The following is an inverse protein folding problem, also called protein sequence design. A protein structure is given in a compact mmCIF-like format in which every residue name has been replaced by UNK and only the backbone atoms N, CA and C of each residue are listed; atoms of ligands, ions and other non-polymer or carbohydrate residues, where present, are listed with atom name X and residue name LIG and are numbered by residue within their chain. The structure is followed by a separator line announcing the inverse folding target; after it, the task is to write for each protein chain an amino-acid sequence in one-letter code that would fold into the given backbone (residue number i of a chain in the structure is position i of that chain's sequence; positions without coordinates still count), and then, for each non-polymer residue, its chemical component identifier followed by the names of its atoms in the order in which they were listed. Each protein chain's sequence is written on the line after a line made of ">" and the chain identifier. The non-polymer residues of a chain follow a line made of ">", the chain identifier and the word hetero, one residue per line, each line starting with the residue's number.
data_IF_135925818924
#
_entry.id   IF_135925818924
#
_cell.length_a   1.000
_cell.length_b   1.000
_cell.length_c   1.000
_cell.angle_alpha   90.00
_cell.angle_beta   90.00
_cell.angle_gamma   90.00
#
_symmetry.space_group_name_H-M   'P 1'
#
loop_
_entity.id
_entity.type
_entity.pdbx_description
1 polymer ?
#
# COMPACT_ATOMS: atom_id res chain seq x y z
N UNK A 1 -29.56 -10.55 -8.69
CA UNK A 1 -29.41 -9.27 -9.68
C UNK A 1 -28.11 -8.90 -9.06
N UNK A 2 -26.90 -8.94 -9.88
CA UNK A 2 -25.78 -8.43 -9.27
C UNK A 2 -25.77 -7.21 -8.88
N UNK A 3 -25.73 -6.87 -7.67
CA UNK A 3 -25.32 -5.41 -6.94
C UNK A 3 -24.36 -4.61 -7.53
N UNK A 4 -24.69 -3.48 -8.21
CA UNK A 4 -23.92 -1.89 -9.28
C UNK A 4 -22.74 -1.83 -7.90
N UNK A 5 -21.81 -1.76 -8.56
CA UNK A 5 -20.50 -1.41 -8.16
C UNK A 5 -20.10 0.44 -8.47
N UNK A 6 -20.76 0.91 -7.37
CA UNK A 6 -20.72 2.34 -7.33
C UNK A 6 -19.83 3.41 -6.34
N UNK A 7 -18.97 2.07 -5.14
CA UNK A 7 -18.37 2.10 -4.67
C UNK A 7 -16.58 2.39 -4.85
N UNK A 8 -16.23 3.49 -4.63
CA UNK A 8 -14.70 3.38 -4.59
C UNK A 8 -13.69 2.16 -3.88
N UNK A 9 -12.99 2.01 -4.51
CA UNK A 9 -12.25 0.58 -4.46
C UNK A 9 -10.85 1.11 -2.63
N UNK A 10 -11.20 0.16 -1.48
CA UNK A 10 -10.59 0.25 -0.54
C UNK A 10 -9.27 0.43 -0.65
N UNK A 11 -8.28 0.67 0.35
CA UNK A 11 -6.95 0.07 0.65
C UNK A 11 -6.50 -0.82 0.34
N UNK A 12 -7.18 -1.60 0.93
CA UNK A 12 -6.98 -2.62 1.00
C UNK A 12 -7.25 -3.84 -0.02
N UNK A 13 -8.14 -3.42 -1.19
CA UNK A 13 -8.53 -3.54 -2.60
C UNK A 13 -7.44 -3.13 -2.99
N UNK A 14 -7.06 -1.97 -3.39
CA UNK A 14 -5.74 -1.33 -4.25
C UNK A 14 -4.63 -2.30 -4.17
N UNK A 15 -4.80 -2.85 -2.49
CA UNK A 15 -2.95 -3.12 -2.03
C UNK A 15 -3.00 -4.80 -2.62
N UNK A 16 -4.22 -5.50 -2.81
CA UNK A 16 -4.42 -7.00 -2.82
C UNK A 16 -4.14 -7.13 -4.79
N UNK A 17 -5.07 -5.98 -5.28
CA UNK A 17 -4.87 -6.10 -7.13
C UNK A 17 -3.24 -5.73 -7.31
N UNK A 18 -2.53 -5.16 -6.61
CA UNK A 18 -1.05 -4.48 -6.70
C UNK A 18 -0.53 -5.88 -6.18
N UNK A 19 -0.83 -6.51 -5.76
CA UNK A 19 0.25 -8.46 -5.09
C UNK A 19 0.03 -9.20 -6.52
N UNK A 20 -1.33 -8.97 -7.19
CA UNK A 20 -1.71 -9.43 -8.37
C UNK A 20 -1.20 -9.34 -9.45
N UNK A 21 -0.52 -7.91 -9.59
CA UNK A 21 0.04 -7.43 -10.79
C UNK A 21 -0.83 -6.30 -11.67
N UNK A 22 -2.14 -6.49 -10.76
CA UNK A 22 -2.33 -5.59 -11.37
C UNK A 22 -2.69 -3.78 -10.93
N UNK A 23 -1.84 -3.15 -11.94
CA UNK A 23 -1.51 -1.75 -11.87
C UNK A 23 -1.56 -0.85 -12.97
N UNK A 24 -2.19 0.44 -13.04
CA UNK A 24 -2.14 1.17 -13.94
C UNK A 24 -1.01 0.88 -14.53
N UNK A 25 -0.84 0.72 -16.06
CA UNK A 25 0.28 0.52 -16.68
C UNK A 25 -0.26 1.66 -18.54
N UNK A 26 0.32 1.93 -18.92
CA UNK A 26 0.09 3.17 -19.96
C UNK A 26 1.22 2.58 -20.82
N UNK A 27 1.40 2.33 -22.26
CA UNK A 27 1.62 1.81 -22.94
C UNK A 27 2.70 3.34 -23.76
N UNK A 28 1.84 4.17 -23.25
CA UNK A 28 1.88 5.06 -24.04
C UNK A 28 3.49 5.95 -23.55
N UNK A 29 3.01 6.19 -22.33
CA UNK A 29 4.08 6.90 -21.31
C UNK A 29 5.75 6.15 -22.10
N UNK A 30 5.39 4.85 -21.75
CA UNK A 30 6.77 4.08 -22.11
C UNK A 30 7.46 4.24 -23.64
N UNK A 31 6.01 4.06 -24.98
CA UNK A 31 6.51 4.55 -25.98
C UNK A 31 7.17 6.08 -26.01
N UNK A 32 6.39 6.61 -25.43
CA UNK A 32 7.14 8.36 -25.55
C UNK A 32 8.28 8.68 -24.96
N UNK A 33 8.18 8.46 -23.73
CA UNK A 33 9.46 8.31 -22.77
C UNK A 33 10.92 7.79 -23.71
N UNK A 34 10.74 6.75 -24.47
CA UNK A 34 11.75 5.91 -25.14
C UNK A 34 11.55 7.31 -26.81
N UNK A 35 10.97 7.34 -27.08
CA UNK A 35 10.67 8.28 -28.11
C UNK A 35 11.58 9.44 -27.93
N UNK A 36 11.13 10.38 -26.74
CA UNK A 36 11.73 11.65 -26.26
C UNK A 36 13.64 11.64 -25.97
N UNK A 37 13.41 10.29 -25.52
CA UNK A 37 14.96 9.83 -25.22
C UNK A 37 15.78 9.98 -25.88
N UNK A 38 15.30 9.42 -27.21
CA UNK A 38 16.17 8.84 -28.54
C UNK A 38 16.03 9.96 -29.35
N UNK A 39 15.21 10.81 -29.38
CA UNK A 39 14.74 12.23 -29.54
C UNK A 39 16.23 12.82 -29.47
N UNK A 40 16.24 12.88 -27.64
CA UNK A 40 17.34 13.82 -27.35
C UNK A 40 18.93 13.50 -27.36
N UNK A 41 18.60 12.16 -27.38
CA UNK A 41 20.40 11.67 -27.66
C UNK A 41 20.41 11.76 -28.87
N UNK A 42 19.93 11.95 -30.10
CA UNK A 42 20.26 11.93 -31.71
C UNK A 42 20.53 13.29 -31.92
N UNK A 43 19.63 14.35 -31.16
CA UNK A 43 19.69 15.77 -31.30
C UNK A 43 21.03 15.89 -30.48
N UNK A 44 21.79 15.90 -29.25
CA UNK A 44 22.42 15.99 -28.47
C UNK A 44 23.76 15.77 -28.93
N UNK A 45 23.67 14.44 -29.69
CA UNK A 45 24.86 13.99 -30.06
C UNK A 45 25.33 13.88 -31.12
N UNK A 46 24.61 14.81 -32.05
CA UNK A 46 24.43 14.82 -33.75
C UNK A 46 25.87 14.25 -34.48
N UNK A 47 26.91 14.83 -34.47
CA UNK A 47 28.08 15.38 -34.47
C UNK A 47 28.95 13.70 -34.28
N UNK A 48 28.57 13.30 -33.11
CA UNK A 48 29.26 11.79 -33.12
C UNK A 48 28.48 10.66 -33.88
N UNK A 49 27.35 10.78 -33.99
CA UNK A 49 26.70 9.99 -35.18
C UNK A 49 27.07 10.22 -36.46
N UNK A 50 27.19 11.82 -36.89
CA UNK A 50 27.40 11.91 -38.23
C UNK A 50 28.92 11.83 -38.36
N UNK A 51 30.00 11.53 -37.44
CA UNK A 51 30.98 11.08 -37.63
C UNK A 51 31.02 9.86 -37.82
N UNK A 52 30.25 8.91 -36.97
CA UNK A 52 30.47 7.19 -37.34
C UNK A 52 29.76 7.01 -38.61
N UNK A 53 28.95 7.19 -38.94
CA UNK A 53 27.96 7.22 -39.70
C UNK A 53 28.89 7.72 -41.32
N UNK A 54 29.43 8.69 -41.29
CA UNK A 54 30.66 9.10 -42.54
C UNK A 54 31.71 8.22 -42.27
N UNK A 55 32.24 7.84 -41.08
CA UNK A 55 33.38 6.42 -41.13
C UNK A 55 32.50 5.29 -41.75
N UNK A 56 31.61 4.56 -41.19
CA UNK A 56 30.43 3.41 -42.15
C UNK A 56 29.76 3.54 -43.66
N UNK A 57 30.08 4.95 -44.21
CA UNK A 57 30.00 5.39 -45.26
C UNK A 57 31.19 5.11 -46.64
N UNK A 58 32.20 5.64 -45.68
CA UNK A 58 33.27 5.63 -46.56
C UNK A 58 34.37 4.62 -46.62
N UNK A 59 34.02 3.23 -45.20
CA UNK A 59 35.07 2.04 -44.99
C UNK A 59 35.39 1.51 -46.27
N UNK A 60 33.96 0.75 -47.12
CA UNK A 60 34.80 0.18 -48.22
C UNK A 60 35.62 1.08 -49.07
N UNK A 61 35.47 2.37 -48.92
CA UNK A 61 37.00 3.56 -50.17
C UNK A 61 37.85 3.63 -49.38
N UNK A 62 38.47 3.30 -48.39
CA UNK A 62 39.33 3.21 -47.51
C UNK A 62 40.44 2.11 -47.74
N UNK A 63 39.55 1.00 -47.95
CA UNK A 63 40.13 -0.27 -48.07
C UNK A 63 40.37 -1.01 -49.97
N UNK A 64 39.93 -0.19 -50.95
CA UNK A 64 39.55 -0.39 -52.05
C UNK A 64 41.02 -1.35 -52.67
N UNK A 65 41.98 -0.87 -52.60
CA UNK A 65 43.42 -0.92 -52.93
C UNK A 65 44.18 -2.27 -52.25
N UNK A 66 43.59 -3.13 -51.58
CA UNK A 66 43.76 -4.17 -50.47
C UNK A 66 43.53 -5.62 -51.59
N UNK A 67 44.00 -6.49 -51.40
CA UNK A 67 43.14 -7.76 -52.05
C UNK A 67 41.99 -7.89 -51.31
N UNK A 68 41.68 -8.66 -52.07
CA UNK A 68 40.00 -8.78 -51.47
C UNK A 68 39.59 -9.35 -50.07
N UNK A 69 40.91 -10.71 -50.02
CA UNK A 69 40.69 -11.18 -49.01
C UNK A 69 41.22 -10.61 -47.25
N UNK A 70 42.02 -9.59 -47.84
CA UNK A 70 42.31 -8.83 -46.20
C UNK A 70 41.74 -7.36 -46.62
N UNK A 71 40.66 -6.97 -47.24
CA UNK A 71 40.03 -6.20 -47.48
C UNK A 71 38.64 -6.53 -47.02
N UNK A 72 38.22 -7.35 -47.04
CA UNK A 72 37.50 -8.08 -46.41
C UNK A 72 37.01 -8.34 -44.83
N UNK A 73 38.35 -8.93 -44.87
CA UNK A 73 38.27 -9.16 -43.39
C UNK A 73 38.61 -7.89 -42.57
N UNK A 74 39.36 -7.36 -42.89
CA UNK A 74 39.49 -5.22 -42.37
C UNK A 74 38.06 -4.81 -42.13
N UNK A 75 37.46 -4.93 -43.18
CA UNK A 75 36.07 -4.03 -43.40
C UNK A 75 35.23 -4.82 -42.55
N UNK A 76 34.95 -5.73 -42.37
CA UNK A 76 34.34 -6.58 -41.38
C UNK A 76 34.27 -6.97 -39.61
N UNK A 77 35.90 -6.58 -39.30
CA UNK A 77 36.19 -5.93 -37.85
C UNK A 77 35.90 -4.57 -37.80
N UNK A 78 36.13 -3.54 -38.40
CA UNK A 78 35.63 -1.85 -38.56
C UNK A 78 34.26 -1.89 -38.42
N UNK A 79 33.33 -2.84 -39.81
CA UNK A 79 31.90 -2.37 -39.32
C UNK A 79 31.57 -2.93 -38.09
N UNK A 80 32.12 -4.06 -37.57
CA UNK A 80 31.16 -4.39 -36.81
C UNK A 80 31.73 -3.53 -35.51
N UNK A 81 32.69 -2.88 -35.14
CA UNK A 81 33.02 -1.87 -34.13
C UNK A 81 32.24 -0.32 -34.45
N UNK A 82 32.20 -0.03 -35.49
CA UNK A 82 31.27 1.11 -36.17
C UNK A 82 29.77 1.28 -35.36
N UNK A 83 29.30 -0.07 -35.65
CA UNK A 83 27.87 -0.49 -35.17
C UNK A 83 27.83 -0.56 -34.28
N UNK A 84 28.87 -1.04 -33.44
CA UNK A 84 28.66 -1.07 -32.11
C UNK A 84 28.45 0.47 -31.13
N UNK A 85 29.84 1.17 -32.22
CA UNK A 85 29.69 2.36 -31.15
C UNK A 85 28.51 3.08 -31.60
N UNK A 86 27.71 2.25 -32.68
CA UNK A 86 26.50 3.41 -33.04
C UNK A 86 24.97 2.52 -32.38
N UNK A 87 25.19 1.84 -31.97
CA UNK A 87 23.99 0.94 -31.93
C UNK A 87 24.32 0.81 -29.96
N UNK A 88 25.10 0.98 -29.49
CA UNK A 88 25.28 0.21 -27.71
C UNK A 88 24.88 1.73 -27.12
N UNK A 89 24.67 2.90 -27.34
CA UNK A 89 24.25 4.70 -26.77
C UNK A 89 22.45 3.93 -26.53
N UNK A 90 22.45 3.46 -28.30
CA UNK A 90 20.73 3.70 -28.35
C UNK A 90 19.97 2.24 -27.88
N UNK A 91 20.86 1.35 -27.69
CA UNK A 91 20.62 -0.04 -26.74
C UNK A 91 20.32 0.59 -25.31
N UNK A 92 21.64 1.00 -24.81
CA UNK A 92 21.62 1.32 -23.05
C UNK A 92 20.55 2.17 -23.47
N UNK A 93 20.14 3.70 -23.49
CA UNK A 93 19.35 4.39 -23.63
C UNK A 93 17.71 3.72 -23.50
N UNK A 94 17.43 3.44 -24.42
CA UNK A 94 16.52 2.10 -24.89
C UNK A 94 16.06 1.90 -23.46
N UNK A 95 16.91 0.50 -23.43
CA UNK A 95 16.67 -0.09 -22.05
C UNK A 95 16.38 0.08 -20.83
N UNK A 96 17.31 1.31 -20.46
CA UNK A 96 17.44 2.47 -19.11
C UNK A 96 15.78 3.00 -19.36
N UNK A 97 15.43 3.94 -20.17
CA UNK A 97 14.46 4.16 -20.11
C UNK A 97 13.03 3.52 -19.98
N UNK A 98 13.61 2.29 -20.82
CA UNK A 98 11.70 1.55 -20.52
C UNK A 98 11.79 0.92 -19.13
N UNK A 99 13.10 0.71 -17.94
CA UNK A 99 13.13 0.30 -17.01
C UNK A 99 12.78 1.61 -15.88
N UNK A 100 13.34 2.40 -16.10
CA UNK A 100 12.35 3.66 -15.36
C UNK A 100 11.25 4.18 -15.66
N UNK A 101 10.87 3.88 -16.69
CA UNK A 101 9.81 4.68 -16.83
C UNK A 101 8.31 3.14 -16.70
N UNK A 102 8.69 2.06 -16.33
CA UNK A 102 7.98 0.87 -15.41
C UNK A 102 8.05 1.59 -14.19
N UNK A 103 8.93 1.74 -13.76
CA UNK A 103 9.70 1.93 -11.91
C UNK A 103 8.70 3.20 -11.63
N UNK A 104 8.73 4.49 -12.53
CA UNK A 104 8.21 5.94 -12.19
C UNK A 104 6.54 4.93 -12.13
N UNK A 105 5.96 4.32 -13.16
CA UNK A 105 4.37 4.34 -13.23
C UNK A 105 4.06 3.36 -12.12
N UNK A 106 4.55 2.23 -11.75
CA UNK A 106 3.73 1.67 -10.67
C UNK A 106 5.15 1.44 -9.48
N UNK A 107 6.15 1.70 -9.32
CA UNK A 107 7.27 1.37 -8.49
C UNK A 107 7.87 -0.41 -8.90
N UNK A 108 8.94 -0.46 -8.24
CA UNK A 108 9.44 -2.14 -7.87
C UNK A 108 8.31 -3.22 -7.81
N UNK A 109 7.74 -3.99 -8.54
CA UNK A 109 6.73 -4.78 -8.34
C UNK A 109 7.28 -6.34 -8.76
N UNK A 110 7.40 -7.28 -7.34
CA UNK A 110 7.44 -8.64 -7.92
C UNK A 110 6.31 -9.02 -7.52
N UNK A 111 5.70 -9.77 -8.83
CA UNK A 111 4.36 -10.87 -8.39
C UNK A 111 4.62 -12.10 -9.41
N UNK A 112 5.12 -12.44 -8.41
CA UNK A 112 5.16 -14.26 -8.90
C UNK A 112 3.89 -15.06 -9.06
N UNK A 113 3.16 -14.42 -8.32
CA UNK A 113 1.39 -15.29 -9.04
C UNK A 113 1.02 -14.99 -10.07
N UNK A 114 1.76 -14.07 -11.34
CA UNK A 114 1.21 -13.57 -12.15
C UNK A 114 1.91 -14.40 -13.38
N UNK A 115 2.87 -15.41 -12.65
CA UNK A 115 3.83 -16.17 -13.62
C UNK A 115 3.24 -17.25 -13.74
N UNK A 116 2.73 -17.66 -13.09
CA UNK A 116 1.79 -19.33 -12.95
C UNK A 116 1.37 -19.64 -14.12
N UNK A 117 2.33 -20.92 -14.73
CA UNK A 117 0.71 -21.16 -15.60
C UNK A 117 -0.39 -21.66 -15.32
N UNK A 118 -1.61 -20.68 -16.63
CA UNK A 118 -2.89 -20.81 -16.63
C UNK A 118 -3.26 -21.02 -18.05
N UNK A 119 -3.71 -22.48 -17.78
CA UNK A 119 -3.87 -23.12 -18.84
C UNK A 119 -5.17 -22.49 -19.38
N UNK A 120 -6.12 -21.80 -18.66
CA UNK A 120 -7.10 -21.01 -19.23
C UNK A 120 -6.50 -20.10 -20.00
N UNK A 121 -5.51 -19.31 -19.62
CA UNK A 121 -4.69 -18.47 -21.02
C UNK A 121 -4.06 -18.60 -22.21
N UNK A 122 -4.38 -20.29 -22.55
CA UNK A 122 -4.29 -20.79 -23.69
C UNK A 122 -5.30 -20.80 -24.75
N UNK A 123 -6.24 -20.71 -24.52
CA UNK A 123 -7.76 -21.20 -24.47
C UNK A 123 -8.12 -20.19 -26.05
N UNK A 124 -8.01 -20.84 -27.42
CA UNK A 124 -8.21 -20.01 -28.50
C UNK A 124 -9.69 -18.92 -28.75
N UNK A 125 -10.52 -19.52 -27.86
CA UNK A 125 -11.26 -19.06 -27.98
C UNK A 125 -11.57 -18.09 -27.16
N UNK A 126 -11.18 -17.97 -25.59
CA UNK A 126 -11.32 -17.07 -25.02
C UNK A 126 -10.53 -15.64 -25.78
N UNK A 127 -9.19 -16.13 -26.67
CA UNK A 127 -8.34 -15.65 -27.26
C UNK A 127 -9.26 -14.34 -28.15
N UNK A 128 -10.05 -14.94 -29.12
CA UNK A 128 -11.16 -14.86 -30.01
C UNK A 128 -11.49 -13.63 -29.44
N UNK A 129 -12.25 -14.25 -28.85
CA UNK A 129 -13.34 -13.14 -27.62
C UNK A 129 -12.69 -12.56 -27.25
N UNK A 130 -11.51 -12.01 -26.95
CA UNK A 130 -10.82 -10.29 -26.19
C UNK A 130 -10.55 -9.85 -27.55
N UNK A 131 -10.30 -10.61 -28.63
CA UNK A 131 -9.49 -9.72 -29.90
C UNK A 131 -10.52 -8.51 -30.58
N UNK A 132 -12.08 -9.21 -30.07
CA UNK A 132 -13.63 -9.03 -31.11
C UNK A 132 -13.70 -8.17 -29.56
N UNK A 133 -13.64 -8.01 -28.41
CA UNK A 133 -14.08 -7.10 -27.66
C UNK A 133 -14.22 -5.78 -27.75
N UNK A 134 -14.90 -5.14 -26.88
CA UNK A 134 -14.96 -3.50 -26.87
C UNK A 134 -13.78 -2.65 -26.50
N UNK A 135 -13.20 -3.60 -25.89
CA UNK A 135 -11.68 -2.63 -25.04
C UNK A 135 -11.06 -3.01 -25.94
N UNK A 136 -10.49 -3.86 -27.20
CA UNK A 136 -9.97 -3.90 -28.37
C UNK A 136 -10.49 -3.09 -28.94
N UNK A 137 -11.89 -2.77 -29.48
CA UNK A 137 -12.55 -1.69 -30.01
C UNK A 137 -11.91 -0.10 -30.16
N UNK A 138 -11.91 0.07 -28.55
CA UNK A 138 -11.55 1.09 -27.77
C UNK A 138 -9.78 1.46 -27.87
N UNK A 139 -9.13 0.08 -28.28
CA UNK A 139 -7.52 0.46 -27.94
C UNK A 139 -7.06 0.84 -29.83
N UNK A 140 -8.20 0.19 -30.80
CA UNK A 140 -7.88 0.31 -32.36
C UNK A 140 -8.33 2.22 -32.44
N UNK A 141 -9.08 2.78 -31.60
CA UNK A 141 -9.48 3.89 -32.23
C UNK A 141 -8.84 4.59 -31.91
N UNK A 142 -8.10 4.53 -30.48
CA UNK A 142 -6.77 5.33 -30.03
C UNK A 142 -6.20 5.53 -30.61
N UNK A 143 -5.63 4.02 -31.16
CA UNK A 143 -3.88 4.20 -31.96
C UNK A 143 -4.64 4.66 -33.82
N UNK A 144 -5.92 4.69 -34.04
CA UNK A 144 -6.45 5.00 -35.31
C UNK A 144 -5.85 6.97 -35.08
N UNK A 145 -6.83 7.51 -34.17
CA UNK A 145 -6.76 8.89 -33.44
C UNK A 145 -5.13 9.15 -33.63
N UNK A 146 -4.43 8.50 -33.16
CA UNK A 146 -2.98 9.08 -32.99
C UNK A 146 -2.53 8.50 -34.35
N UNK A 147 -2.56 7.70 -34.96
CA UNK A 147 -1.36 7.66 -36.48
C UNK A 147 -2.39 9.12 -37.46
N UNK A 148 -3.66 9.88 -36.99
CA UNK A 148 -4.36 10.69 -37.66
C UNK A 148 -3.54 11.55 -37.04
N UNK A 149 -3.39 11.84 -36.05
CA UNK A 149 -3.01 12.89 -35.59
C UNK A 149 -1.27 13.37 -36.00
N UNK A 150 -0.61 12.29 -35.50
CA UNK A 150 1.28 12.17 -36.00
C UNK A 150 0.94 12.89 -37.51
N UNK A 151 -0.20 12.32 -38.22
CA UNK A 151 0.09 12.16 -39.68
C UNK A 151 -0.38 13.83 -39.58
N UNK A 152 -1.27 14.50 -39.28
CA UNK A 152 -1.52 15.79 -39.29
C UNK A 152 -0.23 16.70 -38.74
N UNK A 153 0.57 16.54 -37.95
CA UNK A 153 1.56 17.23 -37.77
C UNK A 153 2.50 17.07 -38.57
N UNK A 154 3.28 15.65 -38.98
CA UNK A 154 4.02 15.97 -39.68
C UNK A 154 3.47 16.55 -41.54
N UNK A 155 2.35 16.55 -41.69
CA UNK A 155 1.99 17.23 -42.47
C UNK A 155 2.00 18.61 -42.59
N UNK A 156 1.27 19.49 -41.12
CA UNK A 156 1.64 20.93 -41.03
C UNK A 156 3.27 20.85 -41.05
N UNK A 157 4.02 20.30 -40.55
CA UNK A 157 5.36 20.80 -40.51
C UNK A 157 6.00 20.80 -42.13
N UNK A 158 5.78 19.77 -43.15
CA UNK A 158 6.41 19.80 -44.25
C UNK A 158 5.86 21.40 -44.78
N UNK A 159 4.35 21.51 -44.73
CA UNK A 159 3.48 22.50 -45.53
C UNK A 159 4.36 23.71 -45.23
N UNK A 160 4.53 23.50 -43.99
CA UNK A 160 5.57 25.22 -43.22
C UNK A 160 6.88 25.16 -43.78
N UNK A 161 7.90 23.83 -44.39
CA UNK A 161 8.91 24.09 -44.51
C UNK A 161 8.83 23.82 -46.11
N UNK A 162 7.74 23.75 -46.80
CA UNK A 162 8.08 23.40 -48.23
C UNK A 162 8.60 24.57 -49.05
N UNK A 163 8.35 26.07 -49.01
CA UNK A 163 9.10 26.79 -49.83
C UNK A 163 10.84 26.54 -49.60
N UNK A 164 11.11 26.54 -48.15
CA UNK A 164 12.18 25.86 -47.98
C UNK A 164 13.33 24.98 -49.02
N UNK A 165 12.36 23.97 -49.06
CA UNK A 165 12.31 22.71 -49.65
C UNK A 165 12.31 22.88 -51.02
N UNK A 166 12.27 23.58 -51.55
CA UNK A 166 11.90 23.98 -53.15
C UNK A 166 13.07 24.95 -53.22
N UNK A 167 13.77 25.75 -52.42
CA UNK A 167 14.91 26.52 -52.85
C UNK A 167 16.41 25.55 -52.53
N UNK A 168 16.44 24.31 -52.21
CA UNK A 168 17.24 23.80 -52.54
C UNK A 168 17.95 23.64 -53.58
N UNK A 169 17.62 23.09 -54.78
CA UNK A 169 18.21 23.04 -55.96
C UNK A 169 18.85 24.48 -56.48
N UNK A 170 18.53 25.26 -55.72
CA UNK A 170 18.68 26.33 -56.72
C UNK A 170 20.07 26.96 -56.23
N UNK A 171 20.59 26.80 -54.60
CA UNK A 171 21.78 27.13 -53.69
C UNK A 171 22.50 26.02 -53.61
N UNK A 172 22.41 24.44 -54.57
CA UNK A 172 23.35 23.37 -53.77
C UNK A 172 23.62 22.50 -53.14
N UNK A 173 24.56 21.88 -52.81
CA UNK A 173 24.58 21.20 -51.98
C UNK A 173 25.46 21.50 -50.69
N UNK A 174 25.77 22.64 -50.69
CA UNK A 174 26.01 23.53 -49.47
C UNK A 174 24.43 23.55 -48.35
N UNK A 175 23.37 23.63 -49.12
CA UNK A 175 22.19 24.15 -48.46
C UNK A 175 21.44 22.74 -47.77
N UNK A 176 21.96 21.41 -48.70
CA UNK A 176 21.13 20.34 -48.12
C UNK A 176 21.43 20.07 -46.85
N UNK A 177 22.38 19.90 -46.48
CA UNK A 177 22.61 19.63 -44.59
C UNK A 177 21.86 20.25 -44.03
N UNK A 178 22.19 21.79 -44.13
CA UNK A 178 21.14 22.87 -43.21
C UNK A 178 19.44 23.00 -42.81
N UNK A 179 19.27 22.49 -44.12
CA UNK A 179 17.75 23.23 -44.33
C UNK A 179 17.18 21.41 -43.99
N UNK A 180 17.61 20.47 -44.36
CA UNK A 180 17.09 19.20 -43.80
C UNK A 180 17.37 19.23 -42.61
N UNK A 181 18.41 19.28 -41.94
CA UNK A 181 19.06 19.22 -40.41
C UNK A 181 17.74 20.33 -39.47
N UNK A 182 17.29 21.32 -40.28
CA UNK A 182 16.74 22.15 -39.27
C UNK A 182 15.00 21.47 -39.17
N UNK A 183 14.48 21.07 -40.85
CA UNK A 183 13.35 20.21 -40.60
C UNK A 183 13.48 19.32 -40.19
N UNK A 184 14.80 18.53 -40.12
CA UNK A 184 14.40 16.96 -38.93
C UNK A 184 14.17 17.35 -37.78
N UNK A 185 14.72 18.51 -37.16
CA UNK A 185 14.76 19.03 -35.91
C UNK A 185 13.49 19.34 -35.55
N UNK A 186 13.06 20.46 -36.56
CA UNK A 186 11.83 20.99 -36.34
C UNK A 186 10.63 19.60 -36.11
N UNK A 187 10.66 18.65 -37.11
CA UNK A 187 9.82 17.13 -36.83
C UNK A 187 9.89 16.53 -36.01
N UNK A 188 11.48 16.38 -34.98
CA UNK A 188 11.32 15.48 -34.07
C UNK A 188 10.74 16.20 -32.85
N UNK A 189 10.83 17.30 -33.01
CA UNK A 189 10.57 18.38 -31.70
C UNK A 189 8.84 18.07 -31.81
N UNK A 190 7.90 18.34 -32.50
CA UNK A 190 6.23 18.45 -33.09
C UNK A 190 6.31 17.29 -32.74
N UNK A 191 6.57 16.20 -33.45
CA UNK A 191 6.17 14.54 -32.90
C UNK A 191 6.64 14.32 -31.74
N UNK A 192 7.55 14.97 -31.11
CA UNK A 192 8.13 14.17 -29.69
C UNK A 192 6.97 15.14 -28.59
N UNK A 193 6.40 16.81 -28.97
CA UNK A 193 5.55 16.87 -27.83
C UNK A 193 4.13 16.50 -28.50
N UNK A 194 3.65 15.96 -29.68
CA UNK A 194 2.27 15.38 -29.61
C UNK A 194 2.21 13.44 -28.93
N UNK A 195 3.69 13.15 -28.88
CA UNK A 195 3.56 11.60 -28.28
C UNK A 195 3.76 12.37 -26.85
N UNK A 196 3.82 13.20 -26.36
CA UNK A 196 3.57 13.65 -24.78
C UNK A 196 2.37 14.09 -24.65
N UNK A 197 1.47 15.07 -25.23
CA UNK A 197 0.32 15.17 -25.24
C UNK A 197 -1.00 13.46 -25.36
N UNK A 198 -0.05 12.51 -26.24
CA UNK A 198 -1.24 11.34 -26.58
C UNK A 198 -0.59 10.44 -25.12
N UNK A 199 0.24 10.53 -24.36
CA UNK A 199 0.78 9.74 -23.28
C UNK A 199 0.31 10.11 -22.33
N UNK A 200 0.40 11.43 -21.81
CA UNK A 200 -0.55 12.30 -21.01
C UNK A 200 -2.30 11.76 -20.80
N UNK A 201 -2.59 12.23 -21.91
CA UNK A 201 -4.37 11.15 -22.10
C UNK A 201 -4.10 9.93 -21.46
N UNK A 202 -3.86 8.98 -22.71
CA UNK A 202 -4.08 7.50 -22.49
C UNK A 202 -4.05 7.21 -20.85
N UNK A 203 -2.79 7.67 -20.37
CA UNK A 203 -2.47 7.19 -18.86
C UNK A 203 -3.50 8.05 -17.89
N UNK A 204 -4.56 9.01 -18.14
CA UNK A 204 -5.08 9.61 -17.64
C UNK A 204 -6.31 8.85 -17.86
N UNK A 205 -6.66 8.17 -18.98
CA UNK A 205 -7.60 7.22 -19.48
C UNK A 205 -7.69 5.60 -18.94
N UNK A 206 -6.15 5.13 -18.74
CA UNK A 206 -6.08 3.62 -18.08
C UNK A 206 -5.94 4.19 -16.57
N UNK A 207 -5.42 4.70 -16.04
CA UNK A 207 -6.09 5.37 -14.93
C UNK A 207 -7.32 5.18 -14.26
N UNK A 208 -8.72 5.70 -14.91
CA UNK A 208 -9.61 5.74 -14.63
C UNK A 208 -10.20 4.82 -15.29
N UNK A 209 -9.57 3.65 -15.84
CA UNK A 209 -10.25 2.32 -16.56
C UNK A 209 -10.22 1.86 -15.40
N UNK A 210 -8.65 1.62 -14.81
CA UNK A 210 -8.25 0.98 -13.45
C UNK A 210 -9.15 0.74 -12.30
N UNK A 211 -9.52 2.16 -12.03
CA UNK A 211 -10.30 2.58 -10.63
C UNK A 211 -11.53 1.99 -10.81
N UNK A 212 -12.10 2.27 -12.20
CA UNK A 212 -13.70 1.73 -12.51
C UNK A 212 -13.55 0.13 -12.57
N UNK A 213 -12.42 -0.27 -12.77
CA UNK A 213 -12.32 -2.07 -12.53
C UNK A 213 -12.44 -2.40 -11.15
N UNK A 214 -11.99 -1.48 -10.25
CA UNK A 214 -11.44 -2.22 -8.67
C UNK A 214 -12.88 -1.84 -8.18
N UNK A 215 -13.99 -0.75 -8.43
CA UNK A 215 -15.15 -0.13 -7.98
C UNK A 215 -15.75 -1.34 -7.20
N UNK A 216 -16.26 -1.36 -6.22
CA UNK A 216 -16.79 -2.06 -5.16
C UNK A 216 -18.61 -2.10 -4.95
N UNK A 217 -19.04 -2.64 -4.63
CA UNK A 217 -20.64 -2.56 -4.17
C UNK A 217 -20.22 -2.15 -2.69
N UNK A 218 -21.87 -1.70 -2.01
CA UNK A 218 -22.13 -1.11 -0.72
C UNK A 218 -21.46 -2.64 0.21
N UNK A 219 -22.19 -3.66 -0.39
CA UNK A 219 -21.79 -4.90 0.31
C UNK A 219 -20.54 -5.32 0.43
N UNK A 220 -19.24 -5.25 -0.74
CA UNK A 220 -18.39 -5.41 -0.62
C UNK A 220 -16.81 -4.62 0.33
N UNK A 221 -17.76 -3.22 0.23
CA UNK A 221 -16.89 -2.60 1.29
C UNK A 221 -17.34 -3.08 2.79
N UNK A 222 -19.15 -3.26 3.21
CA UNK A 222 -18.90 -3.47 4.46
C UNK A 222 -18.81 -5.14 5.19
N UNK A 223 -18.30 -5.48 4.02
CA UNK A 223 -17.62 -7.26 4.39
C UNK A 223 -16.13 -6.83 4.82
N UNK A 224 -15.43 -6.11 3.59
CA UNK A 224 -13.62 -5.66 4.05
C UNK A 224 -14.03 -5.33 5.09
N UNK A 225 -14.47 -3.83 5.55
CA UNK A 225 -14.66 -3.05 6.83
C UNK A 225 -14.39 -4.32 7.92
N UNK A 226 -15.40 -5.20 7.76
CA UNK A 226 -15.38 -6.43 9.44
C UNK A 226 -14.69 -7.67 9.19
N UNK A 227 -14.01 -7.67 8.15
CA UNK A 227 -12.33 -8.68 7.74
C UNK A 227 -11.46 -7.52 8.84
N UNK A 228 -11.69 -6.29 7.95
CA UNK A 228 -10.35 -5.69 8.91
C UNK A 228 -10.29 -5.23 10.15
N UNK A 229 -11.58 -4.94 10.59
CA UNK A 229 -11.84 -4.41 12.31
C UNK A 229 -12.38 -5.84 13.19
N UNK A 230 -12.66 -6.42 12.71
CA UNK A 230 -13.62 -7.72 13.28
C UNK A 230 -14.78 -7.44 13.18
N UNK A 231 -16.09 -8.09 13.75
CA UNK A 231 -17.01 -8.26 13.70
C UNK A 231 -17.74 -7.11 15.27
N UNK A 232 -18.46 -6.08 14.79
CA UNK A 232 -18.98 -5.24 15.78
C UNK A 232 -19.20 -5.77 17.36
N UNK A 233 -20.09 -7.43 16.72
CA UNK A 233 -20.61 -7.98 17.87
C UNK A 233 -19.55 -8.68 18.30
N UNK A 234 -18.90 -9.14 17.49
CA UNK A 234 -17.38 -10.03 18.22
C UNK A 234 -16.43 -9.32 19.19
N UNK A 235 -16.49 -7.96 19.17
CA UNK A 235 -15.74 -6.84 19.75
C UNK A 235 -16.73 -6.46 21.07
N UNK A 236 -17.84 -6.34 21.18
CA UNK A 236 -18.61 -6.43 22.03
C UNK A 236 -18.98 -7.41 22.98
N UNK A 237 -19.15 -8.76 22.48
CA UNK A 237 -19.26 -10.09 23.08
C UNK A 237 -17.93 -10.64 24.00
N UNK A 238 -16.97 -9.86 23.36
CA UNK A 238 -15.72 -9.90 24.22
C UNK A 238 -15.49 -8.90 25.35
N UNK A 239 -15.81 -7.58 25.21
CA UNK A 239 -15.99 -6.80 26.24
C UNK A 239 -16.94 -7.46 27.43
N UNK A 240 -18.18 -7.91 27.03
CA UNK A 240 -19.04 -8.18 27.86
C UNK A 240 -18.62 -9.34 28.54
N UNK A 241 -17.95 -10.27 27.77
CA UNK A 241 -17.51 -11.68 28.87
C UNK A 241 -16.35 -11.46 29.59
N UNK A 242 -15.42 -9.85 29.14
CA UNK A 242 -14.42 -10.04 30.14
C UNK A 242 -14.95 -9.42 31.35
N UNK A 243 -16.01 -8.36 31.26
CA UNK A 243 -16.82 -7.93 32.06
C UNK A 243 -17.02 -8.97 33.41
N UNK A 244 -17.80 -9.88 32.41
CA UNK A 244 -18.51 -11.12 33.60
C UNK A 244 -17.69 -11.87 33.81
N UNK A 245 -16.14 -12.13 33.67
CA UNK A 245 -15.18 -12.69 34.61
C UNK A 245 -15.19 -11.76 35.83
N UNK A 246 -14.72 -10.40 35.51
CA UNK A 246 -14.32 -9.37 36.52
C UNK A 246 -14.93 -9.39 37.43
N UNK A 247 -16.64 -9.59 37.43
CA UNK A 247 -17.30 -9.74 38.12
C UNK A 247 -17.83 -11.08 39.13
N UNK A 248 -17.31 -11.94 38.09
CA UNK A 248 -17.41 -13.53 38.90
C UNK A 248 -16.74 -13.73 39.93
N UNK A 249 -15.15 -13.00 39.50
CA UNK A 249 -14.21 -12.88 40.12
C UNK A 249 -14.65 -12.35 41.61
N UNK A 250 -15.11 -10.78 41.37
CA UNK A 250 -14.59 -10.11 42.66
C UNK A 250 -16.11 -10.60 43.38
N UNK A 251 -17.18 -11.41 42.84
CA UNK A 251 -18.23 -11.89 43.69
C UNK A 251 -17.76 -13.16 44.41
N UNK A 252 -16.68 -14.09 43.53
CA UNK A 252 -15.79 -15.03 44.31
C UNK A 252 -15.54 -14.63 45.94
N UNK A 253 -14.27 -13.44 45.56
CA UNK A 253 -13.07 -12.64 46.69
C UNK A 253 -14.30 -12.15 47.61
N UNK A 254 -15.15 -11.56 47.19
CA UNK A 254 -16.66 -10.92 48.33
C UNK A 254 -17.02 -12.08 49.44
N UNK A 255 -17.26 -13.43 48.78
CA UNK A 255 -17.85 -14.46 49.78
C UNK A 255 -16.43 -15.13 50.44
N UNK A 256 -15.15 -14.88 49.93
CA UNK A 256 -14.32 -15.19 50.85
C UNK A 256 -14.06 -14.22 52.39
N UNK A 257 -15.08 -13.06 51.85
CA UNK A 257 -14.56 -12.19 53.40
C UNK A 257 -15.37 -12.37 54.21
N UNK A 258 -14.83 -12.22 55.53
CA UNK A 258 -15.93 -12.54 56.93
C UNK A 258 -16.92 -11.17 56.85
N UNK A 259 -16.24 -10.24 56.48
CA UNK A 259 -16.54 -8.67 56.79
C UNK A 259 -15.81 -7.79 55.55
N UNK A 260 -16.67 -7.00 55.31
CA UNK A 260 -15.98 -5.73 54.69
C UNK A 260 -16.09 -4.38 55.58
N UNK A 261 -14.63 -3.75 55.39
CA UNK A 261 -14.13 -2.41 56.11
C UNK A 261 -14.30 -1.62 55.02
N UNK A 262 -15.31 -0.42 55.05
CA UNK A 262 -16.03 0.40 54.08
C UNK A 262 -15.30 2.00 54.65
N UNK A 263 -14.99 2.83 53.91
CA UNK A 263 -15.28 3.96 53.98
C UNK A 263 -15.93 4.31 52.66
N UNK A 264 -17.29 5.13 52.77
CA UNK A 264 -18.46 4.79 52.44
C UNK A 264 -18.52 5.24 50.52
N UNK A 265 -17.69 5.89 50.33
CA UNK A 265 -17.83 6.33 48.38
C UNK A 265 -16.08 5.88 47.87
N UNK A 266 -15.07 5.84 49.04
CA UNK A 266 -13.92 5.44 48.32
C UNK A 266 -13.05 4.09 48.09
N UNK A 267 -13.51 3.19 49.23
CA UNK A 267 -13.10 2.47 49.62
C UNK A 267 -12.96 0.94 50.30
N UNK A 268 -13.05 0.20 50.21
CA UNK A 268 -13.86 -1.44 50.46
C UNK A 268 -12.67 -2.21 50.44
N UNK A 269 -12.36 -2.99 51.65
CA UNK A 269 -11.75 -3.77 51.69
C UNK A 269 -11.77 -5.01 52.44
N UNK A 270 -11.93 -6.34 51.86
CA UNK A 270 -12.47 -7.52 52.60
C UNK A 270 -11.25 -8.08 53.73
N UNK A 271 -12.21 -8.66 54.71
CA UNK A 271 -11.31 -9.01 55.90
C UNK A 271 -11.87 -10.59 56.00
N UNK A 272 -10.58 -11.57 56.12
CA UNK A 272 -11.03 -12.90 56.53
C UNK A 272 -10.75 -13.34 57.56
N UNK A 273 -11.17 -14.10 58.74
CA UNK A 273 -10.80 -14.47 59.47
C UNK A 273 -12.15 -15.25 59.88
N UNK A 274 -11.47 -16.91 60.14
CA UNK A 274 -12.12 -18.29 61.00
C UNK A 274 -11.35 -18.58 62.04
N UNK A 275 -12.07 -18.57 63.39
CA UNK A 275 -11.48 -19.20 64.57
C UNK A 275 -11.20 -20.49 64.14
N UNK A 276 -9.85 -21.33 64.56
CA UNK A 276 -9.36 -22.39 64.11
C UNK A 276 -8.73 -22.62 62.73
N UNK A 277 -9.30 -21.83 61.53
CA UNK A 277 -8.74 -22.01 60.59
C UNK A 277 -7.24 -21.05 60.29
N UNK A 278 -7.84 -19.53 60.45
CA UNK A 278 -6.61 -18.77 60.67
C UNK A 278 -6.10 -18.34 61.48
N UNK A 279 -4.98 -18.23 61.63
CA UNK A 279 -3.94 -18.20 62.76
C UNK A 279 -4.26 -16.47 62.91
N UNK A 280 -4.47 -15.83 61.94
CA UNK A 280 -4.33 -13.92 61.70
C UNK A 280 -5.61 -13.65 60.84
N UNK A 281 -5.52 -12.66 60.96
CA UNK A 281 -7.20 -12.10 60.04
C UNK A 281 -5.95 -11.34 58.48
N UNK A 282 -6.56 -12.12 57.39
CA UNK A 282 -5.88 -12.14 56.01
C UNK A 282 -6.27 -10.84 55.10
N UNK A 283 -6.34 -10.03 54.18
CA UNK A 283 -7.13 -9.23 53.28
C UNK A 283 -7.33 -9.69 52.38
N UNK A 284 -8.62 -10.05 51.83
CA UNK A 284 -9.17 -11.02 50.86
C UNK A 284 -9.60 -10.04 49.19
N UNK A 285 -10.00 -9.03 49.90
CA UNK A 285 -9.70 -7.67 48.42
C UNK A 285 -9.51 -6.09 48.44
N UNK A 286 -9.26 -5.77 48.09
CA UNK A 286 -9.12 -4.44 48.21
C UNK A 286 -8.98 -3.26 46.97
N UNK A 287 -10.14 -2.57 47.16
CA UNK A 287 -10.81 -1.87 45.96
C UNK A 287 -11.01 -0.65 46.82
N UNK A 288 -11.17 0.55 45.39
CA UNK A 288 -11.42 1.56 45.64
C UNK A 288 -12.45 2.23 44.78
N UNK A 289 -12.88 3.54 45.06
CA UNK A 289 -14.20 4.24 44.00
C UNK A 289 -15.25 3.04 43.22
N UNK A 290 -15.67 3.30 41.85
CA UNK A 290 -16.52 2.67 41.29
C UNK A 290 -16.08 1.53 41.76
N UNK A 291 -15.12 0.49 41.77
CA UNK A 291 -15.13 -0.84 42.35
C UNK A 291 -15.38 -1.25 44.24
N UNK A 292 -14.68 -0.03 44.79
CA UNK A 292 -15.87 -0.35 46.43
C UNK A 292 -17.03 0.15 46.32
N UNK A 293 -18.11 0.69 45.73
CA UNK A 293 -19.34 0.83 45.60
C UNK A 293 -19.36 -0.62 44.60
N UNK A 294 -19.05 -1.22 44.30
CA UNK A 294 -19.56 -2.82 43.61
C UNK A 294 -19.60 -3.44 44.51
N UNK A 295 -18.46 -3.89 45.19
CA UNK A 295 -17.97 -4.79 46.27
C UNK A 295 -18.94 -4.17 47.32
N UNK A 296 -19.07 -3.45 47.94
CA UNK A 296 -20.41 -3.09 49.12
C UNK A 296 -21.50 -3.66 48.44
N UNK A 297 -22.56 -3.66 46.86
CA UNK A 297 -23.27 -3.91 46.43
C UNK A 297 -23.82 -5.61 46.47
N UNK A 298 -22.44 -6.34 46.58
CA UNK A 298 -22.31 -7.66 46.06
C UNK A 298 -22.18 -8.53 47.72
N UNK A 299 -21.39 -7.67 48.99
CA UNK A 299 -21.56 -7.75 49.91
C UNK A 299 -22.73 -7.80 50.73
N UNK A 300 -23.50 -6.89 50.16
CA UNK A 300 -25.36 -6.59 50.92
C UNK A 300 -26.03 -8.16 50.12
N UNK A 301 -26.04 -8.08 48.87
CA UNK A 301 -26.26 -9.38 47.94
C UNK A 301 -26.32 -10.38 48.54
N UNK A 302 -24.84 -11.08 49.04
CA UNK A 302 -24.28 -11.79 49.90
C UNK A 302 -24.45 -12.20 51.08
N UNK A 303 -25.47 -11.07 51.24
CA UNK A 303 -25.33 -11.40 53.41
C UNK A 303 -23.46 -11.46 53.94
N UNK A 304 -23.03 -10.49 53.22
CA UNK A 304 -21.61 -10.19 54.31
C UNK A 304 -21.82 -8.58 54.51
N UNK A 305 -21.68 -8.71 55.88
CA UNK A 305 -21.84 -7.52 57.12
C UNK A 305 -20.52 -6.31 56.18
N UNK A 306 -21.38 -5.26 56.55
CA UNK A 306 -20.17 -4.09 55.67
C UNK A 306 -20.41 -3.27 56.97
N UNK A 307 -19.12 -2.87 57.05
CA UNK A 307 -18.45 -2.07 58.50
C UNK A 307 -18.45 -0.38 58.00
N UNK A 308 -18.27 0.43 58.25
CA UNK A 308 -18.10 2.01 57.87
C UNK A 308 -17.13 1.90 59.28
N UNK A 309 -15.57 1.94 58.89
CA UNK A 309 -14.51 2.24 59.53
C UNK A 309 -13.04 2.97 58.51
N UNK A 310 -13.65 4.37 58.90
CA UNK A 310 -12.86 5.24 57.84
C UNK A 310 -11.29 5.07 57.81
N UNK A 311 -10.70 5.04 59.67
CA UNK A 311 -9.49 5.23 59.76
C UNK A 311 -8.82 3.67 59.68
N UNK A 312 -9.43 2.76 59.88
CA UNK A 312 -9.09 1.61 59.37
C UNK A 312 -8.79 1.01 58.17
N UNK A 313 -10.40 1.32 57.43
CA UNK A 313 -10.19 0.81 55.84
C UNK A 313 -8.86 1.95 54.99
N UNK A 314 -8.80 2.91 55.28
CA UNK A 314 -7.72 3.95 55.00
C UNK A 314 -6.43 3.53 55.45
N UNK A 315 -5.68 2.86 56.60
CA UNK A 315 -4.93 2.23 56.82
C UNK A 315 -5.00 0.82 56.25
N UNK A 316 -5.80 -0.01 56.09
CA UNK A 316 -5.85 -1.29 55.27
C UNK A 316 -5.14 -0.65 53.93
N UNK A 317 -5.87 0.15 53.24
CA UNK A 317 -5.59 0.46 51.97
C UNK A 317 -4.59 1.10 51.54
N UNK A 318 -3.30 1.63 52.81
CA UNK A 318 -2.12 1.83 52.57
C UNK A 318 -1.08 0.53 52.49
N UNK A 319 -1.50 -0.39 53.50
CA UNK A 319 -0.39 -1.22 54.18
C UNK A 319 -0.46 -2.28 54.27
N UNK A 320 -1.79 -2.80 53.80
CA UNK A 320 -2.66 -4.17 53.33
C UNK A 320 -2.36 -4.51 52.43
N UNK A 321 -2.00 -5.86 52.27
CA UNK A 321 -1.79 -6.88 51.09
C UNK A 321 -2.71 -8.12 50.44
N UNK A 322 -3.53 -8.16 49.21
CA UNK A 322 -4.20 -8.83 49.51
C UNK A 322 -3.85 -10.64 48.90
N UNK A 323 -4.66 -11.42 49.97
CA UNK A 323 -3.53 -12.56 50.20
C UNK A 323 -2.84 -12.61 51.47
N UNK A 324 -3.06 -11.56 51.90
CA UNK A 324 -1.62 -11.57 52.99
C UNK A 324 -2.56 -11.28 54.51
N UNK A 325 -1.47 -11.43 55.42
CA UNK A 325 -2.14 -10.96 56.79
C UNK A 325 -1.97 -9.85 57.04
N UNK A 326 -2.54 -9.30 57.75
CA UNK A 326 -2.90 -7.90 58.30
C UNK A 326 -1.65 -7.14 58.86
N UNK A 327 -1.11 -6.29 58.78
CA UNK A 327 0.32 -5.89 60.02
C UNK A 327 0.03 -5.69 61.16
N UNK A 328 1.02 -5.76 61.80
CA UNK A 328 0.79 -5.89 63.25
C UNK A 328 0.07 -4.97 63.78
N UNK A 329 0.48 -3.41 63.37
CA UNK A 329 0.02 -2.48 63.48
C UNK A 329 -1.68 -2.40 63.64
N UNK A 330 -2.48 -2.82 62.54
CA UNK A 330 -3.60 -2.78 62.12
C UNK A 330 -4.30 -3.80 62.94
N UNK A 331 -3.86 -4.89 63.74
CA UNK A 331 -4.14 -6.27 64.59
C UNK A 331 -5.59 -5.66 65.16
N UNK A 332 -5.18 -4.88 66.41
CA UNK A 332 -5.51 -4.53 67.35
C UNK A 332 -7.12 -4.00 66.98
N UNK A 333 -7.19 -2.92 65.77
CA UNK A 333 -8.06 -2.14 65.38
C UNK A 333 -9.11 -3.21 64.37
N UNK A 334 -8.43 -3.80 64.01
CA UNK A 334 -9.26 -4.93 62.90
C UNK A 334 -9.86 -6.31 64.07
N UNK A 335 -9.07 -6.78 65.58
CA UNK A 335 -9.73 -7.80 66.37
C UNK A 335 -11.02 -6.79 66.75
N UNK A 336 -10.94 -5.47 67.14
CA UNK A 336 -11.92 -5.01 67.11
C UNK A 336 -13.57 -5.31 66.42
N UNK A 337 -12.74 -5.18 65.10
CA UNK A 337 -14.43 -5.09 64.68
C UNK A 337 -14.60 -6.21 64.42
N UNK A 338 -13.79 -7.57 64.01
CA UNK A 338 -14.19 -8.88 64.24
C UNK A 338 -14.25 -9.36 65.24
N UNK A 339 -14.37 -9.03 67.09
CA UNK A 339 -14.87 -8.77 68.19
C UNK A 339 -16.38 -8.85 68.35
N UNK A 340 -16.66 -7.53 67.46
CA UNK A 340 -18.35 -7.00 67.44
C UNK A 340 -18.88 -8.08 66.60
N UNK A 341 -18.37 -8.50 65.43
CA UNK A 341 -18.96 -8.92 64.19
C UNK A 341 -19.28 -10.58 64.88
N UNK A 342 -18.24 -10.88 65.80
CA UNK A 342 -18.64 -12.43 66.31
C UNK A 342 -20.16 -12.37 67.76
N UNK A 343 -19.75 -10.89 68.45
CA UNK A 343 -21.38 -10.33 69.44
C UNK A 343 -22.43 -10.55 68.44
N UNK A 344 -22.50 -10.08 67.35
CA UNK A 344 -23.53 -9.56 66.26
C UNK A 344 -24.04 -11.24 66.05
N UNK A 345 -23.61 -11.75 65.74
CA UNK A 345 -23.76 -13.80 64.90
C UNK A 345 -24.31 -14.45 66.43
N UNK A 346 -23.93 -14.17 67.88
CA UNK A 346 -24.14 -14.54 68.83
C UNK A 346 -25.64 -14.30 69.56
N UNK A 347 -26.19 -13.30 69.04
CA UNK A 347 -27.12 -12.57 68.84
C UNK A 347 -28.57 -12.84 68.26
N UNK A 348 -28.24 -13.86 67.40
CA UNK A 348 -29.70 -14.21 66.35
C UNK A 348 -29.93 -15.50 66.77
N UNK A 349 -31.10 -15.31 67.58
CA UNK A 349 -31.61 -17.05 67.63
C UNK A 349 -31.67 -17.72 66.74
#
# INVERSE_FOLDING_TARGET
>A
MSAEKTEQPTAKKLRDARRQGQVVKSKEIVSSALILSLVALLMGFSDYYLEHLGKLLLLPAEYIDLPFRQALETILENLLQELLYLLAPVLLVAALVVVLSHVGQYGFLLSLDSVKPDLKKINPVEGAKKIFSIRSLVEFLKSTLKVALLSLLVWLTLQGNLASLLRIPACGLDCVAPVSGLMLRQLMLVCAVGFLAIAVADYAFERHQHYKQLRMSKDEVKREYKEMEGSPEIKSKRRQFHQELQSSNLRADVRRSSVIVANPTHVAIGIRYRRGETPLPLVTLKHTDALALRVRRIAEEEGILVLQRIPLARALLRDGNVDQYIPADLIQATAEVLRWLESQQTDTP
#
